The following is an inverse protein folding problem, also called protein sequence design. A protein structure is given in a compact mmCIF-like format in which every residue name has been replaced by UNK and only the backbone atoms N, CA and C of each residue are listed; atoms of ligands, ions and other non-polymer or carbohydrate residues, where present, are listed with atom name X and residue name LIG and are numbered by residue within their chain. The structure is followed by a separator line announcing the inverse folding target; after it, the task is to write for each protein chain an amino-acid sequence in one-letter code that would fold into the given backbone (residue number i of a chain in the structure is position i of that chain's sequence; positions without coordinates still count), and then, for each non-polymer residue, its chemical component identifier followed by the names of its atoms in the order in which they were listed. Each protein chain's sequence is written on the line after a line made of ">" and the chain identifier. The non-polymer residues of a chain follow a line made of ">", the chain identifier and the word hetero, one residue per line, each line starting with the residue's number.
data_IF_415660124281
#
_entry.id   IF_415660124281
#
_cell.length_a   1.000
_cell.length_b   1.000
_cell.length_c   1.000
_cell.angle_alpha   90.00
_cell.angle_beta   90.00
_cell.angle_gamma   90.00
#
_symmetry.space_group_name_H-M   'P 1'
#
loop_
_entity.id
_entity.type
_entity.pdbx_description
1 polymer ?
#
# COMPACT_ATOMS: atom_id res chain seq x y z
N UNK A 1 -16.77 11.02 9.33
CA UNK A 1 -16.32 11.39 8.19
C UNK A 1 -16.37 10.47 7.32
N UNK A 2 -17.45 10.65 5.81
CA UNK A 2 -17.71 10.18 5.10
C UNK A 2 -16.96 10.07 4.61
N UNK A 3 -15.99 9.30 3.46
CA UNK A 3 -14.58 8.75 2.70
C UNK A 3 -15.75 8.72 1.27
N UNK A 4 -15.74 9.64 0.22
CA UNK A 4 -16.54 9.46 -1.24
C UNK A 4 -16.16 8.29 -1.74
N UNK A 5 -16.68 7.68 -2.42
CA UNK A 5 -16.84 6.45 -3.09
C UNK A 5 -15.38 6.96 -4.64
N UNK A 6 -14.97 8.48 -4.69
CA UNK A 6 -13.55 8.46 -5.71
C UNK A 6 -13.04 9.58 -4.98
N UNK A 7 -11.83 9.98 -5.87
CA UNK A 7 -11.22 11.42 -5.40
C UNK A 7 -11.83 12.65 -6.19
N UNK A 8 -12.67 12.39 -6.75
CA UNK A 8 -13.09 13.72 -7.94
C UNK A 8 -12.13 13.88 -8.44
N UNK A 9 -11.19 13.05 -8.80
CA UNK A 9 -9.91 13.66 -10.09
C UNK A 9 -8.88 14.54 -8.99
N UNK A 10 -9.08 14.13 -7.63
CA UNK A 10 -7.43 14.92 -7.29
C UNK A 10 -6.78 13.61 -6.66
N UNK A 11 -5.37 14.46 -6.79
CA UNK A 11 -4.29 13.40 -6.47
C UNK A 11 -3.44 14.14 -5.76
N UNK A 12 -3.29 12.78 -4.50
CA UNK A 12 -2.05 13.31 -3.58
C UNK A 12 -0.86 12.48 -3.75
N UNK A 13 0.08 13.49 -4.06
CA UNK A 13 1.80 13.12 -4.12
C UNK A 13 2.24 13.49 -2.96
N UNK A 14 2.36 12.39 -1.79
CA UNK A 14 3.18 12.75 -0.33
C UNK A 14 4.05 12.54 -0.01
N UNK A 15 4.94 13.05 -1.35
CA UNK A 15 6.23 13.99 -1.30
C UNK A 15 7.14 14.77 -0.36
N UNK A 16 6.51 14.33 0.81
CA UNK A 16 6.99 15.22 2.40
C UNK A 16 8.83 15.06 2.61
N UNK A 17 9.01 14.16 2.54
CA UNK A 17 10.76 14.40 2.61
C UNK A 17 11.86 13.91 1.13
N UNK A 18 10.80 13.68 -0.62
CA UNK A 18 11.27 13.64 -1.11
C UNK A 18 10.32 12.39 -1.54
N UNK A 19 10.61 11.81 -2.77
CA UNK A 19 10.17 10.18 -3.37
C UNK A 19 11.48 9.03 -3.09
N UNK A 20 11.11 8.11 -2.63
CA UNK A 20 11.72 6.81 -2.35
C UNK A 20 11.71 6.24 -3.62
N UNK A 21 12.02 4.64 -3.73
CA UNK A 21 11.89 4.24 -5.00
C UNK A 21 10.63 4.41 -5.25
N UNK A 22 10.34 3.90 -6.32
CA UNK A 22 11.44 3.70 -7.81
C UNK A 22 12.18 5.14 -8.43
N UNK A 23 11.71 6.41 -7.64
CA UNK A 23 12.32 7.61 -8.43
C UNK A 23 13.44 7.99 -7.52
N UNK A 24 14.07 7.76 -6.66
CA UNK A 24 14.94 8.70 -5.80
C UNK A 24 15.10 9.90 -6.12
N UNK A 25 14.06 10.79 -5.84
CA UNK A 25 13.92 12.44 -5.93
C UNK A 25 14.11 13.09 -4.76
N UNK A 26 14.71 13.00 -3.42
CA UNK A 26 15.04 14.09 -2.72
C UNK A 26 14.54 14.94 -2.63
N UNK A 27 14.52 16.04 -3.70
CA UNK A 27 13.87 17.53 -4.11
C UNK A 27 12.46 17.89 -4.07
N UNK A 28 11.99 16.45 -4.82
CA UNK A 28 10.23 16.57 -4.84
C UNK A 28 9.67 16.83 -3.64
N UNK A 29 8.62 17.38 -3.46
CA UNK A 29 7.95 17.67 -2.27
C UNK A 29 6.04 17.33 -2.66
N UNK A 30 5.68 17.20 -1.56
CA UNK A 30 3.68 16.63 -1.46
C UNK A 30 3.17 17.83 -2.04
N UNK A 31 2.23 17.32 -3.29
CA UNK A 31 1.50 18.24 -4.17
C UNK A 31 -0.05 17.54 -3.93
N UNK A 32 -0.87 18.49 -4.04
CA UNK A 32 -2.26 17.81 -4.14
C UNK A 32 -3.20 18.83 -5.89
N UNK A 33 -3.06 17.98 -6.60
CA UNK A 33 -3.51 18.12 -8.06
C UNK A 33 -5.04 18.08 -8.20
N UNK A 34 -5.61 18.58 -9.16
CA UNK A 34 -6.85 18.62 -9.94
C UNK A 34 -7.93 18.90 -8.97
N UNK A 35 -7.68 20.16 -7.50
CA UNK A 35 -8.45 20.69 -6.92
C UNK A 35 -9.81 21.47 -8.06
N UNK A 36 -10.91 21.45 -7.50
CA UNK A 36 -12.19 21.93 -8.15
C UNK A 36 -13.09 23.17 -7.34
N UNK A 37 -13.76 23.72 -7.61
CA UNK A 37 -14.78 24.53 -6.68
C UNK A 37 -15.43 23.28 -5.96
N UNK A 38 -15.68 22.17 -6.63
CA UNK A 38 -16.79 21.15 -5.65
C UNK A 38 -15.87 19.93 -5.06
N UNK A 39 -14.40 20.42 -5.06
CA UNK A 39 -13.31 19.14 -4.12
C UNK A 39 -13.89 19.63 -2.33
N UNK A 40 -14.31 18.50 -1.96
CA UNK A 40 -14.94 18.37 -0.49
C UNK A 40 -13.22 18.02 0.29
N UNK A 41 -13.19 17.76 1.71
CA UNK A 41 -12.12 17.55 2.50
C UNK A 41 -12.23 15.53 2.19
N UNK A 42 -13.31 15.29 2.03
CA UNK A 42 -13.58 13.64 1.90
C UNK A 42 -13.11 13.12 0.47
N UNK A 43 -13.07 14.18 -0.38
CA UNK A 43 -12.09 13.89 -1.66
C UNK A 43 -10.66 13.88 -1.22
N UNK A 44 -10.00 14.88 -0.84
CA UNK A 44 -8.73 14.59 -0.33
C UNK A 44 -8.45 13.68 0.44
N UNK A 45 -9.43 13.28 1.57
CA UNK A 45 -9.17 12.17 1.97
C UNK A 45 -9.01 11.05 1.52
N UNK A 46 -10.05 10.24 0.42
CA UNK A 46 -9.90 9.49 -0.30
C UNK A 46 -8.37 9.70 -1.23
N UNK A 47 -7.94 10.90 -1.82
CA UNK A 47 -7.09 10.98 -2.44
C UNK A 47 -6.04 10.15 -1.73
N UNK A 48 -5.39 10.61 -0.66
CA UNK A 48 -4.78 10.62 0.40
C UNK A 48 -4.61 8.92 0.84
N UNK A 49 -5.74 8.25 0.48
CA UNK A 49 -5.59 6.95 1.10
C UNK A 49 -5.80 5.95 -0.40
N UNK A 50 -5.64 6.53 -1.92
CA UNK A 50 -5.39 6.29 -2.75
C UNK A 50 -4.01 6.08 -3.17
N UNK A 51 -3.15 6.98 -2.76
CA UNK A 51 -1.92 7.75 -2.51
C UNK A 51 -1.19 6.20 -1.97
N UNK A 52 -1.59 5.75 -0.94
CA UNK A 52 -1.03 4.79 -0.48
C UNK A 52 -0.74 3.41 -1.24
N UNK A 53 -2.34 3.31 -1.77
CA UNK A 53 -2.28 2.66 -2.71
C UNK A 53 -1.55 2.13 -4.23
N UNK A 54 -1.47 3.34 -4.37
CA UNK A 54 -0.26 3.68 -5.91
C UNK A 54 0.69 3.83 -5.07
N UNK A 55 1.35 3.73 -4.37
CA UNK A 55 3.16 3.68 -4.51
C UNK A 55 3.62 2.62 -3.74
N UNK A 56 2.49 1.94 -2.86
CA UNK A 56 2.81 0.02 -2.49
C UNK A 56 2.99 -0.65 -3.72
N UNK A 57 1.83 -0.31 -5.05
CA UNK A 57 1.91 -0.77 -5.95
C UNK A 57 3.33 -0.44 -6.91
N UNK A 58 3.45 1.23 -6.90
CA UNK A 58 5.43 1.13 -7.47
C UNK A 58 6.09 0.53 -7.05
N UNK A 59 5.95 -0.04 -5.77
CA UNK A 59 7.27 -0.43 -4.99
C UNK A 59 7.48 -2.02 -5.24
N UNK A 60 6.09 -2.48 -5.48
CA UNK A 60 5.45 -3.72 -5.44
C UNK A 60 6.30 -4.38 -7.31
N UNK A 61 5.93 -3.39 -8.25
CA UNK A 61 6.41 -3.34 -9.31
C UNK A 61 8.11 -3.25 -9.51
N UNK A 62 8.46 -2.48 -8.98
CA UNK A 62 9.75 -2.26 -9.00
C UNK A 62 10.61 -3.54 -8.33
N UNK A 63 10.18 -4.20 -7.37
CA UNK A 63 10.53 -5.00 -6.76
C UNK A 63 10.36 -6.70 -7.28
N UNK A 64 9.60 -6.57 -8.03
CA UNK A 64 8.99 -7.56 -8.98
C UNK A 64 10.09 -7.76 -10.12
N UNK A 65 10.82 -6.59 -11.13
CA UNK A 65 11.47 -6.48 -11.48
C UNK A 65 12.43 -6.94 -11.18
N UNK A 66 13.26 -6.33 -10.16
CA UNK A 66 14.41 -6.41 -9.65
C UNK A 66 14.62 -8.24 -9.53
N UNK A 67 13.75 -8.51 -8.87
CA UNK A 67 13.63 -10.18 -8.31
C UNK A 67 13.51 -11.14 -9.57
N UNK A 68 12.67 -10.58 -10.73
CA UNK A 68 13.30 -10.76 -12.03
C UNK A 68 11.64 -12.40 -11.86
N UNK A 69 10.91 -12.07 -10.67
CA UNK A 69 9.42 -12.75 -10.57
C UNK A 69 8.71 -12.21 -10.33
N UNK A 70 7.74 -12.73 -10.35
CA UNK A 70 6.18 -12.02 -10.04
C UNK A 70 5.33 -11.67 -8.50
N UNK A 71 5.19 -10.79 -8.14
CA UNK A 71 4.68 -11.01 -6.89
C UNK A 71 3.10 -11.34 -7.46
N UNK A 72 2.97 -12.62 -6.46
CA UNK A 72 1.60 -13.28 -5.75
C UNK A 72 0.59 -12.84 -4.89
N UNK A 73 0.93 -12.45 -4.32
CA UNK A 73 0.35 -11.62 -2.84
C UNK A 73 1.14 -10.60 -1.95
N UNK A 74 0.34 -9.66 -1.44
CA UNK A 74 0.49 -8.41 -0.25
C UNK A 74 0.23 -9.22 0.90
N UNK A 75 1.31 -9.48 1.90
CA UNK A 75 0.87 -9.22 3.62
C UNK A 75 0.88 -8.01 3.84
N UNK A 76 0.14 -7.83 4.61
CA UNK A 76 -0.34 -6.50 5.41
C UNK A 76 0.08 -6.60 6.90
N UNK A 77 0.38 -5.75 7.33
CA UNK A 77 0.59 -5.38 8.88
C UNK A 77 0.20 -3.71 9.41
N UNK A 78 0.17 -4.07 10.75
CA UNK A 78 -0.12 -2.54 11.51
C UNK A 78 -1.38 -1.76 11.57
N UNK A 79 -1.32 -0.76 12.38
CA UNK A 79 -2.67 -0.12 12.47
C UNK A 79 -3.61 0.25 10.52
N UNK A 80 -2.75 0.55 9.83
CA UNK A 80 -3.61 1.11 8.76
C UNK A 80 -3.96 -0.49 8.07
N UNK A 81 -3.74 -1.65 7.87
CA UNK A 81 -4.10 -2.59 7.83
C UNK A 81 -5.74 -2.98 8.02
N UNK A 82 -6.35 -2.58 9.29
CA UNK A 82 -7.46 -2.54 9.60
C UNK A 82 -8.43 -1.75 9.04
N UNK A 83 -8.02 -0.56 7.65
CA UNK A 83 -8.74 0.09 7.13
C UNK A 83 -9.20 -1.05 5.69
N UNK A 84 -10.17 -1.51 5.74
CA UNK A 84 -10.70 -2.53 4.75
C UNK A 84 -10.78 -1.78 3.47
N UNK A 85 -11.12 -0.16 3.32
CA UNK A 85 -11.21 0.48 2.26
C UNK A 85 -9.75 0.61 1.59
N UNK A 86 -8.69 0.87 2.57
CA UNK A 86 -7.56 0.82 1.82
C UNK A 86 -6.88 -0.76 1.54
N UNK A 87 -7.38 -1.81 2.14
CA UNK A 87 -6.73 -2.55 1.69
C UNK A 87 -7.74 -3.29 0.54
N UNK A 88 -8.78 -3.10 0.34
CA UNK A 88 -9.16 -3.23 -1.15
C UNK A 88 -8.84 -2.76 -1.99
N UNK A 89 -8.37 -0.94 -2.17
CA UNK A 89 -7.39 -0.32 -2.92
C UNK A 89 -6.44 -0.84 -3.13
N UNK A 90 -5.74 -1.11 -2.36
CA UNK A 90 -4.20 -1.87 -2.52
C UNK A 90 -4.34 -2.85 -3.56
N UNK A 91 -5.27 -4.18 -2.76
CA UNK A 91 -5.30 -5.30 -3.95
C UNK A 91 -6.11 -4.61 -5.37
N UNK A 92 -6.49 -4.14 -5.67
CA UNK A 92 -7.22 -3.71 -6.86
C UNK A 92 -6.04 -2.63 -7.52
N UNK A 93 -5.20 -2.21 -7.25
CA UNK A 93 -4.11 -1.18 -7.86
C UNK A 93 -2.89 -1.68 -8.03
N UNK A 94 -2.50 -3.20 -6.73
CA UNK A 94 -1.71 -3.49 -7.35
C UNK A 94 -1.81 -4.86 -8.15
N UNK A 95 -2.92 -5.23 -8.27
CA UNK A 95 -3.82 -6.38 -8.83
C UNK A 95 -3.22 -7.75 -8.36
N UNK A 96 -2.99 -8.00 -7.06
CA UNK A 96 -2.69 -9.13 -6.22
C UNK A 96 -3.79 -9.55 -5.11
N UNK A 97 -3.96 -10.13 -4.67
CA UNK A 97 -4.88 -10.49 -3.49
C UNK A 97 -3.63 -9.79 -2.39
N UNK A 98 -4.81 -8.74 -1.62
CA UNK A 98 -3.68 -8.41 -0.08
C UNK A 98 -4.60 -9.10 1.11
N UNK A 99 -3.59 -9.98 1.96
CA UNK A 99 -3.71 -11.01 2.89
C UNK A 99 -3.76 -10.02 4.38
N UNK A 100 -4.34 -9.88 5.48
CA UNK A 100 -4.39 -9.13 6.59
C UNK A 100 -4.61 -10.39 7.61
N UNK A 101 -3.64 -10.78 8.17
CA UNK A 101 -3.19 -11.33 9.09
C UNK A 101 -4.13 -11.38 10.38
N UNK A 102 -4.76 -11.85 11.26
CA UNK A 102 -5.21 -12.07 12.41
C UNK A 102 -4.68 -10.91 13.46
N UNK A 103 -3.51 -10.95 13.66
CA UNK A 103 -2.38 -10.64 14.34
C UNK A 103 -1.40 -9.28 13.41
N UNK A 104 -2.08 -8.04 13.63
CA UNK A 104 -1.93 -6.87 13.00
C UNK A 104 -0.21 -6.17 13.38
N UNK A 105 -0.21 -6.57 15.17
CA UNK A 105 0.98 -6.09 15.46
C UNK A 105 2.27 -6.89 15.23
N UNK A 106 2.94 -6.96 13.82
CA UNK A 106 4.09 -7.96 13.86
C UNK A 106 4.94 -7.27 13.89
N UNK A 107 5.39 -6.08 14.51
CA UNK A 107 6.74 -5.62 14.93
C UNK A 107 6.99 -6.24 16.41
N UNK A 108 5.84 -6.52 17.39
CA UNK A 108 6.08 -6.78 18.84
C UNK A 108 5.65 -8.05 19.11
N UNK A 109 5.52 -8.78 17.98
CA UNK A 109 4.86 -10.63 17.68
C UNK A 109 6.40 -10.63 17.12
N UNK A 110 7.30 -10.08 15.84
CA UNK A 110 8.44 -10.41 16.24
C UNK A 110 9.86 -10.44 16.79
N UNK A 111 10.12 -9.47 17.52
CA UNK A 111 10.83 -9.56 18.66
C UNK A 111 10.41 -10.80 19.83
N UNK A 112 8.92 -10.96 19.98
CA UNK A 112 8.44 -11.86 20.87
C UNK A 112 9.06 -13.44 20.54
N UNK A 113 8.96 -13.96 18.80
CA UNK A 113 9.47 -14.90 17.91
C UNK A 113 11.31 -15.20 18.40
N UNK A 114 12.10 -13.72 18.49
CA UNK A 114 12.78 -14.03 18.35
C UNK A 114 13.51 -14.42 19.87
N UNK A 115 12.95 -13.63 20.58
CA UNK A 115 13.39 -13.83 22.31
C UNK A 115 12.83 -15.27 22.74
N UNK A 116 12.14 -15.86 22.08
CA UNK A 116 11.20 -17.38 22.47
C UNK A 116 12.21 -18.45 21.49
N UNK A 117 12.52 -17.99 20.50
CA UNK A 117 13.77 -18.96 19.88
C UNK A 117 15.08 -19.00 20.58
N UNK A 118 15.63 -17.77 20.79
CA UNK A 118 16.82 -17.64 21.69
C UNK A 118 16.86 -18.67 22.92
N UNK A 119 15.49 -18.41 23.56
CA UNK A 119 15.20 -18.90 24.79
C UNK A 119 14.91 -20.65 24.81
N UNK A 120 14.66 -21.11 23.74
CA UNK A 120 14.06 -22.55 23.63
C UNK A 120 12.71 -22.46 23.77
N UNK A 121 11.80 -21.59 24.27
CA UNK A 121 9.97 -21.38 24.06
C UNK A 121 9.65 -22.00 22.35
N UNK A 122 10.29 -21.40 21.41
CA UNK A 122 9.67 -22.51 20.10
C UNK A 122 11.25 -23.06 19.27
N UNK A 123 11.30 -24.47 19.26
CA UNK A 123 12.30 -25.05 18.42
C UNK A 123 12.83 -24.84 16.79
N UNK A 124 11.99 -24.23 16.16
CA UNK A 124 12.16 -23.48 14.94
C UNK A 124 11.49 -22.94 14.30
N UNK A 125 11.93 -21.50 13.19
CA UNK A 125 11.13 -20.79 12.39
C UNK A 125 10.21 -21.77 11.93
N UNK A 126 9.75 -22.96 11.49
CA UNK A 126 8.85 -23.64 10.92
C UNK A 126 7.73 -23.75 11.80
N UNK A 127 7.74 -23.84 13.28
CA UNK A 127 7.04 -24.07 14.24
C UNK A 127 6.18 -22.47 14.00
N UNK A 128 7.39 -21.38 14.19
CA UNK A 128 6.40 -20.13 14.35
C UNK A 128 5.69 -19.53 13.02
N UNK A 129 6.28 -19.90 11.56
CA UNK A 129 5.19 -19.79 10.29
C UNK A 129 4.20 -20.39 10.42
N UNK A 130 4.06 -22.05 11.50
CA UNK A 130 2.47 -22.53 11.33
C UNK A 130 1.47 -21.57 12.21
N UNK A 131 2.05 -20.26 12.92
CA UNK A 131 1.05 -19.66 13.88
C UNK A 131 0.33 -18.55 13.33
N UNK A 132 1.15 -18.47 12.07
CA UNK A 132 0.42 -17.23 11.18
C UNK A 132 -1.08 -17.96 10.62
N UNK A 133 -1.84 -17.17 10.32
CA UNK A 133 -3.16 -16.76 10.02
C UNK A 133 -4.02 -15.79 9.45
N UNK A 134 -4.51 -15.92 8.33
CA UNK A 134 -4.71 -15.14 7.93
C UNK A 134 -6.11 -15.08 8.36
N UNK A 135 -6.57 -13.19 8.52
CA UNK A 135 -7.95 -12.80 9.11
C UNK A 135 -9.08 -12.58 8.05
N UNK A 136 -7.84 -11.99 6.86
CA UNK A 136 -8.87 -11.44 5.86
C UNK A 136 -8.41 -11.81 4.52
N UNK A 137 -8.46 -12.09 2.95
CA UNK A 137 -8.16 -11.96 2.11
C UNK A 137 -9.14 -10.74 0.97
N UNK A 138 -8.12 -10.27 0.81
CA UNK A 138 -9.30 -8.41 -0.34
C UNK A 138 -8.66 -9.28 -1.88
N UNK A 139 -9.28 -9.58 -2.44
CA UNK A 139 -8.94 -9.86 -3.42
C UNK A 139 -9.17 -8.81 -5.04
N UNK A 140 -8.65 -8.50 -6.04
CA UNK A 140 -8.30 -7.76 -6.58
C UNK A 140 -9.96 -8.07 -7.59
N UNK A 141 -10.57 -6.89 -7.77
CA UNK A 141 -11.88 -6.54 -8.42
C UNK A 141 -12.04 -5.82 -9.50
N UNK A 142 -10.77 -4.78 -9.58
CA UNK A 142 -10.77 -3.68 -10.56
C UNK A 142 -10.15 -4.68 -12.21
N UNK A 143 -10.09 -4.59 -12.73
CA UNK A 143 -10.00 -4.53 -14.24
C UNK A 143 -8.74 -3.80 -14.94
N UNK A 144 -8.36 -4.59 -15.35
CA UNK A 144 -6.56 -4.12 -15.75
C UNK A 144 -6.70 -3.11 -16.68
N UNK A 145 -7.92 -2.65 -17.28
CA UNK A 145 -7.54 -1.47 -18.37
C UNK A 145 -8.13 -0.42 -17.00
N UNK A 146 -8.86 -0.68 -16.64
CA UNK A 146 -9.26 0.58 -15.22
C UNK A 146 -7.97 0.60 -14.33
N UNK A 147 -7.00 -0.23 -14.18
CA UNK A 147 -5.64 0.01 -12.97
C UNK A 147 -5.24 0.44 -14.11
N UNK A 148 -4.80 0.20 -15.34
CA UNK A 148 -3.47 0.80 -16.36
C UNK A 148 -4.14 2.46 -16.61
N UNK A 149 -5.14 2.20 -16.19
CA UNK A 149 -5.14 4.30 -16.53
C UNK A 149 -5.34 4.90 -15.36
N UNK A 150 -5.26 4.32 -14.06
CA UNK A 150 -5.16 5.03 -12.99
C UNK A 150 -3.64 5.46 -12.45
N UNK A 151 -2.88 3.73 -13.08
CA UNK A 151 -1.43 3.47 -12.63
C UNK A 151 -1.24 4.98 -13.48
N UNK A 152 -1.77 5.10 -14.93
CA UNK A 152 -1.31 6.48 -15.87
C UNK A 152 -1.28 7.58 -15.27
N UNK A 153 -2.32 8.49 -14.90
CA UNK A 153 -2.93 9.38 -14.05
C UNK A 153 -2.20 9.75 -13.11
N UNK A 154 -1.90 8.68 -12.24
CA UNK A 154 -0.68 8.66 -11.20
C UNK A 154 0.43 9.01 -11.45
N UNK A 155 1.28 8.29 -12.41
CA UNK A 155 2.81 8.78 -12.99
C UNK A 155 2.74 10.27 -13.28
N UNK A 156 1.34 10.53 -14.31
CA UNK A 156 1.57 12.05 -14.42
C UNK A 156 1.09 13.00 -13.40
N UNK A 157 0.87 12.74 -12.04
CA UNK A 157 0.59 13.58 -10.62
C UNK A 157 1.95 13.73 -10.33
N UNK A 158 2.46 12.51 -10.08
CA UNK A 158 4.52 12.31 -9.78
C UNK A 158 5.07 12.87 -10.16
N UNK A 159 5.03 13.19 -11.83
CA UNK A 159 5.75 13.89 -13.02
C UNK A 159 5.71 15.29 -12.89
N UNK A 160 4.09 15.63 -11.93
CA UNK A 160 4.77 17.00 -11.47
C UNK A 160 4.66 17.40 -10.43
N UNK A 161 5.28 16.53 -9.67
CA UNK A 161 5.50 16.92 -7.78
C UNK A 161 7.45 16.71 -8.16
N UNK A 162 7.64 16.15 -9.10
CA UNK A 162 9.39 15.86 -9.25
C UNK A 162 9.85 17.30 -10.03
N UNK A 163 11.22 17.73 -9.95
CA UNK A 163 11.83 18.44 -10.49
C UNK A 163 12.21 18.18 -11.36
#
# INVERSE_FOLDING_TARGET
>A
MCIRDSSGGVWFVPAFVGLGAPYWDPDARGMLIGLTRGTTRAHIARAALEAIAFQSAEVLTAMAKDATRPVRELRVDGGAARNDLLMQMQADIAGVPVIRPAQTETTALGAAFLAGLASGFWQSTDEIASLWRAERVFEPVMNEDQRGFLMNQWARAVGRARR
#
